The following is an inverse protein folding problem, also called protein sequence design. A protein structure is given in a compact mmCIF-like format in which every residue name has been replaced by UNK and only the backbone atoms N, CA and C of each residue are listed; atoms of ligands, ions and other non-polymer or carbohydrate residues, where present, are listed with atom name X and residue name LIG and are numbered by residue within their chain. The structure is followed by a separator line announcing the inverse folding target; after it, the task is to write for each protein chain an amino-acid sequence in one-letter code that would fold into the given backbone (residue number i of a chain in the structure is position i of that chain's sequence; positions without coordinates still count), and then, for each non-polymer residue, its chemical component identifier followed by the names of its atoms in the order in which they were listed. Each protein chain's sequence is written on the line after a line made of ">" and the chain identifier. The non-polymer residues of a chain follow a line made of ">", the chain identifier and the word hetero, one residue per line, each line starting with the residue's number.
data_IF_772343962360
#
_entry.id   IF_772343962360
#
_cell.length_a   1.000
_cell.length_b   1.000
_cell.length_c   1.000
_cell.angle_alpha   90.00
_cell.angle_beta   90.00
_cell.angle_gamma   90.00
#
_symmetry.space_group_name_H-M   'P 1'
#
loop_
_entity.id
_entity.type
_entity.pdbx_description
1 polymer ?
#
# COMPACT_ATOMS: atom_id res chain seq x y z
N UNK A 1 10.25 -19.14 5.51
CA UNK A 1 10.75 -18.46 4.34
C UNK A 1 9.61 -18.48 3.54
N UNK A 2 9.43 -17.09 3.04
CA UNK A 2 8.40 -16.09 1.99
C UNK A 2 8.45 -17.24 0.67
N UNK A 3 7.19 -18.13 0.92
CA UNK A 3 6.89 -18.95 -0.72
C UNK A 3 6.18 -18.22 -1.70
N UNK A 4 6.48 -18.40 -2.88
CA UNK A 4 5.89 -18.00 -4.18
C UNK A 4 4.20 -17.73 -3.37
N UNK A 5 3.19 -18.26 -3.10
CA UNK A 5 1.74 -17.77 -2.30
C UNK A 5 2.12 -16.54 -1.39
N UNK A 6 2.86 -16.59 -0.61
CA UNK A 6 3.11 -14.92 -0.06
C UNK A 6 3.05 -14.12 -0.65
N UNK A 7 4.41 -13.88 -1.75
CA UNK A 7 4.35 -13.09 -2.40
C UNK A 7 3.58 -12.91 -3.34
N UNK A 8 2.77 -13.67 -4.09
CA UNK A 8 1.35 -13.29 -4.52
C UNK A 8 0.49 -12.67 -3.82
N UNK A 9 -0.01 -13.11 -2.65
CA UNK A 9 -1.06 -12.33 -1.90
C UNK A 9 -0.51 -10.87 -1.55
N UNK A 10 0.74 -10.74 -1.19
CA UNK A 10 1.38 -9.85 -0.98
C UNK A 10 0.92 -8.41 -1.94
N UNK A 11 1.38 -8.98 -3.19
CA UNK A 11 1.43 -8.50 -4.32
C UNK A 11 -0.19 -7.80 -4.86
N UNK A 12 -0.92 -8.62 -4.67
CA UNK A 12 -2.31 -8.47 -4.86
C UNK A 12 -2.84 -7.68 -3.91
N UNK A 13 -2.58 -7.50 -2.36
CA UNK A 13 -2.59 -6.17 -1.33
C UNK A 13 -2.61 -5.38 -2.01
N UNK A 14 -1.01 -5.16 -2.01
CA UNK A 14 -0.70 -3.82 -2.68
C UNK A 14 -1.38 -3.17 -4.53
N UNK A 15 -2.01 -4.02 -5.18
CA UNK A 15 -2.45 -3.74 -6.73
C UNK A 15 -3.87 -3.14 -5.89
N UNK A 16 -4.67 -3.53 -4.90
CA UNK A 16 -5.87 -3.31 -4.82
C UNK A 16 -6.00 -2.04 -3.78
N UNK A 17 -5.12 -1.77 -2.61
CA UNK A 17 -5.20 -0.82 -1.77
C UNK A 17 -4.76 0.18 -2.60
N UNK A 18 -3.47 0.61 -3.74
CA UNK A 18 -3.09 1.54 -4.32
C UNK A 18 -4.05 1.95 -5.82
N UNK A 19 -4.91 0.80 -5.76
CA UNK A 19 -6.19 1.00 -6.88
C UNK A 19 -7.11 1.59 -6.27
N UNK A 20 -7.16 1.46 -5.19
CA UNK A 20 -8.62 1.71 -3.96
C UNK A 20 -7.85 3.58 -3.80
N UNK A 21 -7.15 3.76 -3.45
CA UNK A 21 -6.59 4.74 -2.83
C UNK A 21 -6.38 6.03 -4.29
N UNK A 22 -6.07 5.68 -5.32
CA UNK A 22 -5.85 5.96 -6.92
C UNK A 22 -7.51 6.77 -7.02
N UNK A 23 -8.10 5.73 -6.76
CA UNK A 23 -9.86 5.85 -7.23
C UNK A 23 -10.51 6.80 -6.13
N UNK A 24 -10.17 7.01 -5.21
CA UNK A 24 -10.68 7.94 -3.89
C UNK A 24 -10.06 9.19 -4.37
N UNK A 25 -8.57 9.24 -4.37
CA UNK A 25 -8.24 10.73 -5.13
C UNK A 25 -8.28 11.31 -6.39
N UNK A 26 -8.97 10.40 -7.41
CA UNK A 26 -9.28 10.86 -8.49
C UNK A 26 -10.64 11.40 -8.67
N UNK A 27 -11.86 10.56 -7.32
CA UNK A 27 -13.10 11.52 -7.12
C UNK A 27 -12.95 12.85 -6.37
N UNK A 28 -12.01 12.41 -5.56
CA UNK A 28 -11.70 13.85 -4.97
C UNK A 28 -11.36 14.98 -5.69
N UNK A 29 -10.68 14.93 -6.58
CA UNK A 29 -10.20 16.17 -7.64
C UNK A 29 -11.06 16.51 -8.48
N UNK A 30 -11.46 15.80 -8.85
CA UNK A 30 -12.70 15.89 -9.87
C UNK A 30 -13.84 15.98 -9.71
N UNK A 31 -14.42 17.55 -9.98
CA UNK A 31 -15.58 17.65 -9.20
C UNK A 31 -17.25 17.10 -9.88
N UNK A 32 -16.92 16.51 -10.79
CA UNK A 32 -17.98 15.92 -11.80
C UNK A 32 -18.06 14.28 -11.71
N UNK A 33 -16.79 13.56 -11.05
CA UNK A 33 -16.62 12.50 -10.78
C UNK A 33 -17.65 11.50 -10.30
N UNK A 34 -17.88 10.36 -10.96
CA UNK A 34 -19.12 9.68 -10.40
C UNK A 34 -18.87 8.59 -9.06
N UNK A 35 -19.59 8.91 -8.37
CA UNK A 35 -19.91 7.64 -7.04
C UNK A 35 -19.05 6.48 -6.87
N UNK A 36 -19.72 5.98 -8.26
CA UNK A 36 -18.76 4.66 -8.78
C UNK A 36 -17.36 4.66 -8.63
N UNK A 37 -16.46 5.42 -8.69
CA UNK A 37 -15.27 5.77 -8.19
C UNK A 37 -14.93 5.31 -6.65
N UNK A 38 -16.09 6.37 -5.57
CA UNK A 38 -15.97 5.49 -3.98
C UNK A 38 -16.11 4.31 -4.27
N UNK A 39 -17.25 3.62 -4.78
CA UNK A 39 -17.96 2.16 -4.68
C UNK A 39 -16.94 1.15 -4.92
N UNK A 40 -15.70 1.36 -6.26
CA UNK A 40 -15.01 0.75 -6.79
C UNK A 40 -14.01 0.29 -5.82
N UNK A 41 -13.43 1.75 -5.76
CA UNK A 41 -12.44 2.06 -4.26
C UNK A 41 -12.48 0.93 -2.89
N UNK A 42 -13.86 1.36 -2.38
CA UNK A 42 -14.49 0.48 -1.81
C UNK A 42 -13.98 -1.03 -1.69
N UNK A 43 -15.10 -1.89 -3.10
CA UNK A 43 -14.59 -3.03 -3.58
C UNK A 43 -13.05 -3.07 -3.63
N UNK A 44 -12.05 -2.43 -3.78
CA UNK A 44 -10.83 -3.21 -3.67
C UNK A 44 -10.21 -3.03 -2.49
N UNK A 45 -10.59 -2.36 -1.12
CA UNK A 45 -10.33 -2.46 -0.18
C UNK A 45 -10.44 -3.29 0.13
N UNK A 46 -11.98 -3.67 0.44
CA UNK A 46 -12.61 -4.92 0.68
C UNK A 46 -12.00 -6.35 -0.02
N UNK A 47 -11.46 -6.14 -0.92
CA UNK A 47 -10.51 -7.70 -1.67
C UNK A 47 -9.07 -7.66 -1.13
N UNK A 48 -8.27 -6.64 -0.53
CA UNK A 48 -7.26 -6.49 -0.07
C UNK A 48 -7.29 -6.97 1.47
N UNK A 49 -8.46 -6.51 2.04
CA UNK A 49 -8.54 -7.31 3.26
C UNK A 49 -8.95 -8.96 3.31
N UNK A 50 -9.73 -9.14 2.13
CA UNK A 50 -9.69 -10.74 2.71
C UNK A 50 -8.61 -11.46 2.37
N UNK A 51 -6.93 -10.85 1.06
CA UNK A 51 -6.06 -11.57 1.14
C UNK A 51 -5.39 -11.40 2.68
N UNK A 52 -5.63 -10.19 3.35
CA UNK A 52 -4.68 -9.61 4.10
C UNK A 52 -5.36 -10.81 4.92
N UNK A 53 -6.15 -11.28 5.29
CA UNK A 53 -6.46 -12.41 6.19
C UNK A 53 -5.62 -13.79 5.90
N UNK A 54 -5.87 -14.03 4.61
CA UNK A 54 -4.90 -15.23 4.10
C UNK A 54 -3.57 -14.99 4.56
N UNK A 55 -2.58 -14.01 4.73
CA UNK A 55 -1.42 -13.95 4.98
C UNK A 55 -0.97 -13.89 6.46
N UNK A 56 -2.19 -13.85 7.23
CA UNK A 56 -1.92 -14.18 8.64
C UNK A 56 -1.28 -15.26 9.36
N UNK A 57 -1.71 -15.94 7.89
CA UNK A 57 -1.66 -17.42 8.26
C UNK A 57 0.66 -17.86 8.52
N UNK A 58 1.00 -16.79 8.20
CA UNK A 58 2.57 -16.49 7.89
C UNK A 58 3.68 -15.63 8.99
N UNK A 59 2.92 -15.58 9.76
CA UNK A 59 3.12 -14.25 10.12
C UNK A 59 2.00 -13.54 11.47
N UNK A 60 2.71 -13.07 12.52
CA UNK A 60 2.12 -12.38 13.55
C UNK A 60 1.37 -11.13 12.90
N UNK A 61 -0.07 -10.47 13.58
CA UNK A 61 -0.33 -9.54 12.75
C UNK A 61 0.67 -8.02 12.48
N UNK A 62 1.07 -8.12 13.16
CA UNK A 62 2.08 -7.19 13.28
C UNK A 62 3.39 -7.25 12.08
N UNK A 63 3.70 -8.09 12.13
CA UNK A 63 5.06 -8.16 10.97
C UNK A 63 4.31 -8.44 9.93
N UNK A 64 3.41 -9.10 9.52
CA UNK A 64 2.53 -9.33 8.55
C UNK A 64 2.49 -8.04 7.95
N UNK A 65 1.97 -6.92 8.73
CA UNK A 65 1.39 -5.76 8.34
C UNK A 65 2.42 -4.77 7.75
N UNK A 66 3.67 -5.13 8.24
CA UNK A 66 4.88 -4.26 8.16
C UNK A 66 5.21 -4.66 6.34
N UNK A 67 5.05 -5.92 6.09
CA UNK A 67 5.50 -6.26 4.93
C UNK A 67 5.25 -5.73 4.28
N UNK A 68 3.81 -5.81 3.52
CA UNK A 68 3.35 -4.99 2.16
C UNK A 68 3.31 -3.90 2.87
N UNK A 69 3.00 -3.18 3.93
CA UNK A 69 2.61 -1.36 3.97
C UNK A 69 4.05 -0.66 3.68
N UNK A 70 5.00 -1.24 3.61
CA UNK A 70 6.07 -0.49 3.33
C UNK A 70 6.68 -0.63 1.59
N UNK A 71 6.30 -1.55 0.79
CA UNK A 71 6.34 -1.59 -0.38
C UNK A 71 4.78 -0.61 -1.32
N UNK A 72 3.40 -0.59 -0.51
CA UNK A 72 2.33 -0.33 -0.57
C UNK A 72 2.79 1.64 -0.25
N UNK A 73 3.53 2.07 0.74
CA UNK A 73 4.07 3.15 1.26
C UNK A 73 4.82 4.05 -0.22
N UNK A 74 5.37 3.37 -0.46
CA UNK A 74 6.54 3.59 -1.38
C UNK A 74 5.65 3.74 -3.12
N UNK A 75 4.95 3.15 -3.08
CA UNK A 75 4.09 3.07 -4.54
C UNK A 75 3.45 4.47 -4.46
N UNK A 76 2.65 4.49 -3.06
CA UNK A 76 1.67 5.11 -3.19
C UNK A 76 2.04 6.88 -3.36
N UNK A 77 3.57 7.16 -2.87
CA UNK A 77 4.10 7.84 -2.97
C UNK A 77 4.40 8.77 -4.24
N UNK A 78 4.85 7.20 -5.25
CA UNK A 78 5.23 7.72 -6.48
C UNK A 78 3.94 7.87 -7.59
N UNK A 79 2.83 7.17 -7.17
CA UNK A 79 0.98 7.50 -7.75
C UNK A 79 1.13 9.34 -7.32
N UNK A 80 1.29 9.86 -5.99
CA UNK A 80 1.20 11.08 -5.51
C UNK A 80 2.12 11.96 -6.62
N UNK A 81 3.24 11.67 -6.76
CA UNK A 81 3.92 13.01 -7.17
C UNK A 81 4.20 12.60 -8.84
N UNK A 82 3.77 11.16 -9.82
CA UNK A 82 3.62 11.21 -11.31
C UNK A 82 2.57 11.51 -11.25
N UNK A 83 1.65 10.49 -10.89
CA UNK A 83 0.06 10.88 -11.20
C UNK A 83 -0.62 11.68 -10.70
N UNK A 84 -1.05 12.73 -9.76
CA UNK A 84 -0.89 13.81 -9.17
C UNK A 84 -0.49 14.78 -8.92
N UNK A 85 0.71 15.06 -9.22
CA UNK A 85 1.67 15.86 -9.17
C UNK A 85 1.97 16.57 -7.82
N UNK A 86 1.94 15.55 -7.63
CA UNK A 86 2.03 16.25 -5.79
C UNK A 86 3.49 16.76 -5.54
N UNK A 87 3.65 17.62 -4.61
CA UNK A 87 5.65 17.98 -4.22
C UNK A 87 5.61 17.28 -3.25
N UNK A 88 6.93 16.71 -3.02
CA UNK A 88 7.33 15.97 -2.05
C UNK A 88 8.22 16.95 -1.44
N UNK A 89 7.79 17.64 0.04
CA UNK A 89 8.26 18.50 0.83
C UNK A 89 9.77 17.86 1.40
N UNK A 90 10.68 18.58 2.00
CA UNK A 90 11.94 18.06 2.33
C UNK A 90 11.76 17.36 3.58
N UNK A 91 10.92 17.40 4.29
CA UNK A 91 10.48 16.74 5.55
C UNK A 91 9.99 15.54 5.23
N UNK A 92 9.10 15.19 4.26
CA UNK A 92 8.11 14.03 3.39
C UNK A 92 9.39 13.12 3.07
N UNK A 93 10.78 13.89 2.26
CA UNK A 93 11.68 12.79 1.96
C UNK A 93 12.13 12.24 3.02
N UNK A 94 12.65 12.92 3.72
CA UNK A 94 13.40 12.55 5.03
C UNK A 94 12.15 11.32 5.81
N UNK A 95 11.05 11.42 5.94
CA UNK A 95 10.37 10.78 6.48
C UNK A 95 10.45 9.36 5.25
N UNK A 96 9.73 9.48 4.25
CA UNK A 96 10.15 8.36 3.79
C UNK A 96 11.78 7.52 3.82
N UNK A 97 12.98 8.24 3.91
CA UNK A 97 13.87 7.67 4.56
C UNK A 97 13.88 6.92 5.94
N UNK A 98 13.39 7.47 6.66
CA UNK A 98 12.93 6.60 8.17
C UNK A 98 12.20 5.53 8.05
N UNK A 99 11.34 5.69 6.93
CA UNK A 99 10.43 4.38 6.44
C UNK A 99 10.94 3.38 5.97
N UNK A 100 12.44 3.89 5.29
CA UNK A 100 12.98 2.59 4.47
C UNK A 100 13.89 2.06 5.53
N UNK A 101 14.57 2.41 6.22
CA UNK A 101 15.44 2.20 7.60
C UNK A 101 14.58 1.17 8.46
N UNK A 102 13.33 2.04 9.05
CA UNK A 102 12.05 0.82 9.45
C UNK A 102 12.11 -0.69 8.53
N UNK A 103 11.89 -0.53 7.12
CA UNK A 103 12.11 -1.65 6.55
C UNK A 103 13.05 -2.74 7.24
N UNK A 104 14.12 -2.07 6.62
CA UNK A 104 15.67 -3.03 6.78
C UNK A 104 16.02 -3.20 8.32
N UNK A 105 15.45 -2.56 8.93
CA UNK A 105 15.79 -3.21 10.73
C UNK A 105 14.61 -4.71 11.13
N UNK A 106 13.28 -4.53 10.57
CA UNK A 106 12.58 -5.21 10.33
C UNK A 106 13.12 -6.63 9.91
N UNK A 107 13.47 -7.11 8.23
CA UNK A 107 13.73 -7.83 7.25
C UNK A 107 15.26 -8.25 8.23
N UNK A 108 16.31 -7.48 9.27
CA UNK A 108 17.28 -8.29 9.37
C UNK A 108 17.21 -8.86 10.75
N UNK A 109 16.17 -8.48 11.19
CA UNK A 109 15.91 -9.03 12.79
C UNK A 109 14.86 -10.42 12.52
N UNK A 110 14.63 -10.79 11.20
CA UNK A 110 14.08 -12.73 11.00
C UNK A 110 15.07 -13.35 10.31
N UNK A 111 16.17 -12.78 11.05
CA UNK A 111 17.05 -14.72 10.70
C UNK A 111 17.38 -14.76 12.13
#
# INVERSE_FOLDING_TARGET
>A
MFDTLFLTYVSIIIIFELAGQYLFKRFHINKGASHILIVLGMLSFSISSFFVFKILKYGTLGITNIIWHLVHFLAIFLIGYYVFGEKLTTTQGIAVLFGIISIVMFMLNDV
#
